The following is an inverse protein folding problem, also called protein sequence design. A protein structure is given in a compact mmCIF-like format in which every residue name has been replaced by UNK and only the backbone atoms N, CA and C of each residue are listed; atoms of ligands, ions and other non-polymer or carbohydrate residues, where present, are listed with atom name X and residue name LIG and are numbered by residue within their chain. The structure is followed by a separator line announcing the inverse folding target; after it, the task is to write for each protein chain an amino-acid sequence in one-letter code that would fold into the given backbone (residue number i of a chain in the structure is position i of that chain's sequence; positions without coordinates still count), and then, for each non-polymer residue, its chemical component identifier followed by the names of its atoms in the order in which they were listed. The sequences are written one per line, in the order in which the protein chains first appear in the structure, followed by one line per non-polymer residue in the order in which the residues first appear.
data_IF_185315119803
#
_entry.id   IF_185315119803
#
_cell.length_a   1.000
_cell.length_b   1.000
_cell.length_c   1.000
_cell.angle_alpha   90.00
_cell.angle_beta   90.00
_cell.angle_gamma   90.00
#
_symmetry.space_group_name_H-M   'P 1'
#
loop_
_entity.id
_entity.type
_entity.pdbx_description
1 polymer ?
#
# COMPACT_ATOMS: atom_id res chain seq x y z
N UNK A 1 -65.71 -14.27 -3.10
CA UNK A 1 -64.82 -14.23 -1.96
C UNK A 1 -63.29 -14.33 -1.93
N UNK A 2 -62.55 -12.86 -2.10
CA UNK A 2 -61.02 -12.47 -2.76
C UNK A 2 -60.32 -12.78 -1.67
N UNK A 3 -59.27 -13.61 -1.83
CA UNK A 3 -58.10 -14.23 -1.68
C UNK A 3 -57.02 -13.75 -2.41
N UNK A 4 -56.38 -12.68 -2.13
CA UNK A 4 -54.94 -12.77 -2.33
C UNK A 4 -53.81 -12.85 -2.11
N UNK A 5 -53.20 -13.70 -2.32
CA UNK A 5 -51.83 -14.64 -2.31
C UNK A 5 -50.66 -13.46 -2.58
N UNK A 6 -49.95 -12.62 -2.20
CA UNK A 6 -48.70 -12.08 -2.24
C UNK A 6 -48.29 -11.58 -0.78
N UNK A 7 -47.73 -12.40 -0.35
CA UNK A 7 -46.60 -12.58 0.77
C UNK A 7 -45.39 -13.68 0.64
N UNK A 8 -44.39 -13.84 -0.18
CA UNK A 8 -43.61 -14.82 -0.10
C UNK A 8 -42.48 -14.26 -0.80
N UNK A 9 -42.08 -13.09 -0.78
CA UNK A 9 -40.54 -12.35 -1.36
C UNK A 9 -40.08 -11.26 -0.83
N UNK A 10 -40.25 -11.00 0.69
CA UNK A 10 -39.79 -10.31 1.64
C UNK A 10 -38.72 -10.80 2.02
N UNK A 11 -38.76 -11.92 2.45
CA UNK A 11 -37.42 -12.30 3.77
C UNK A 11 -35.91 -13.37 3.49
N UNK A 12 -35.99 -12.97 1.40
CA UNK A 12 -34.65 -13.76 0.93
C UNK A 12 -33.79 -12.48 0.77
N UNK A 13 -33.87 -11.09 1.10
CA UNK A 13 -33.37 -10.43 0.56
C UNK A 13 -32.30 -9.92 2.21
N UNK A 14 -32.83 -10.31 3.19
CA UNK A 14 -32.29 -9.42 4.44
C UNK A 14 -30.81 -10.14 5.02
N UNK A 15 -31.10 -12.03 4.79
CA UNK A 15 -29.75 -12.85 4.87
C UNK A 15 -28.83 -12.69 3.97
N UNK A 16 -28.91 -11.97 2.96
CA UNK A 16 -27.25 -11.37 2.16
C UNK A 16 -26.76 -10.23 2.61
N UNK A 17 -27.44 -9.56 2.85
CA UNK A 17 -26.60 -8.65 3.47
C UNK A 17 -25.88 -8.51 4.82
N UNK A 18 -26.50 -9.62 5.71
CA UNK A 18 -26.22 -9.92 7.07
C UNK A 18 -24.41 -10.57 6.99
N UNK A 19 -23.90 -11.37 5.51
CA UNK A 19 -23.01 -12.09 5.27
C UNK A 19 -22.33 -11.13 4.24
N UNK A 20 -22.53 -9.49 4.61
CA UNK A 20 -21.10 -8.72 3.92
C UNK A 20 -20.71 -8.27 4.99
N UNK A 21 -19.83 -8.79 5.68
CA UNK A 21 -18.58 -8.45 6.21
C UNK A 21 -17.78 -7.55 5.77
N UNK A 22 -18.37 -6.30 6.15
CA UNK A 22 -17.24 -5.69 5.20
C UNK A 22 -16.03 -5.49 6.07
N UNK A 23 -15.20 -6.69 5.34
CA UNK A 23 -13.80 -6.63 6.46
C UNK A 23 -13.30 -5.24 6.25
N UNK A 24 -13.35 -4.04 7.06
CA UNK A 24 -12.46 -2.96 7.08
C UNK A 24 -11.26 -3.07 7.25
N UNK A 25 -10.60 -3.83 5.60
CA UNK A 25 -8.99 -3.89 5.74
C UNK A 25 -8.01 -3.00 7.01
N UNK A 26 -7.62 -3.35 8.36
CA UNK A 26 -7.19 -2.97 9.61
C UNK A 26 -5.69 -2.98 8.78
N UNK A 27 -5.30 -1.70 8.56
CA UNK A 27 -3.91 -0.99 7.84
C UNK A 27 -3.43 -0.08 8.87
N UNK A 28 -2.17 -1.14 8.97
CA UNK A 28 -0.77 -1.01 10.22
C UNK A 28 -0.61 0.42 9.51
N UNK A 29 -1.11 1.54 10.69
CA UNK A 29 0.27 3.08 10.42
C UNK A 29 1.85 2.39 10.85
N UNK A 30 2.69 2.68 9.59
CA UNK A 30 4.42 2.70 10.27
C UNK A 30 4.41 3.56 11.18
N UNK A 31 5.37 4.36 12.08
CA UNK A 31 5.72 5.09 12.75
C UNK A 31 6.87 5.79 11.88
N UNK A 32 6.73 6.98 11.49
CA UNK A 32 8.04 7.68 11.09
C UNK A 32 8.67 8.60 11.61
N UNK A 33 10.25 8.63 11.35
CA UNK A 33 11.18 9.50 12.01
C UNK A 33 10.65 11.03 11.83
N UNK A 34 11.60 11.76 12.40
CA UNK A 34 11.60 13.51 11.90
C UNK A 34 12.25 13.21 10.21
N UNK A 35 12.87 12.73 9.69
CA UNK A 35 13.30 12.52 8.46
C UNK A 35 11.92 11.78 7.58
N UNK A 36 11.15 11.60 7.93
CA UNK A 36 10.08 10.68 7.23
C UNK A 36 10.68 9.14 7.10
N UNK A 37 11.59 8.63 7.08
CA UNK A 37 12.53 7.20 7.65
C UNK A 37 11.10 6.36 8.42
N UNK A 38 10.69 5.15 7.68
CA UNK A 38 10.02 4.41 9.18
C UNK A 38 10.74 3.95 9.87
N UNK A 39 10.20 3.79 11.34
CA UNK A 39 11.07 3.18 12.06
C UNK A 39 10.50 1.74 12.23
N UNK A 40 11.69 0.63 13.07
CA UNK A 40 11.03 -0.31 13.44
C UNK A 40 10.71 -1.89 12.16
N UNK A 41 11.15 -1.15 10.71
CA UNK A 41 10.61 -2.05 9.79
C UNK A 41 11.02 -1.24 8.84
N UNK A 42 10.33 -1.53 7.58
CA UNK A 42 10.49 -1.22 6.04
C UNK A 42 8.71 -1.21 5.48
N UNK A 43 8.64 -0.76 4.40
CA UNK A 43 7.19 -0.95 3.56
C UNK A 43 8.17 -1.60 2.61
N UNK A 44 7.62 -2.96 1.83
CA UNK A 44 7.73 -3.77 0.94
C UNK A 44 6.25 -4.06 0.12
N UNK A 45 6.78 -3.53 -1.29
CA UNK A 45 5.63 -3.13 -1.52
C UNK A 45 3.58 -3.07 -1.31
N UNK A 46 2.82 -3.26 -0.77
CA UNK A 46 1.63 -3.05 0.15
C UNK A 46 1.81 -3.30 1.14
N UNK A 47 2.75 -3.87 1.77
CA UNK A 47 2.88 -4.50 3.10
C UNK A 47 3.83 -3.41 4.37
N UNK A 48 3.97 -3.70 5.76
CA UNK A 48 4.47 -3.36 6.49
C UNK A 48 5.48 -4.46 6.98
N UNK A 49 6.57 -4.77 7.36
CA UNK A 49 7.62 -5.36 7.02
C UNK A 49 8.50 -4.77 8.49
N UNK A 50 8.12 -5.38 9.45
CA UNK A 50 9.00 -5.28 10.63
C UNK A 50 10.95 -5.79 10.79
N UNK A 51 11.26 -5.20 12.02
CA UNK A 51 12.62 -5.16 11.47
C UNK A 51 13.04 -6.93 11.61
N UNK A 52 12.73 -7.48 12.24
CA UNK A 52 12.55 -8.97 12.45
C UNK A 52 11.96 -10.05 11.46
N UNK A 53 11.99 -9.54 10.32
CA UNK A 53 11.15 -9.72 8.84
C UNK A 53 9.91 -10.36 9.02
N UNK A 54 9.01 -10.22 10.10
CA UNK A 54 7.59 -10.36 10.20
C UNK A 54 6.83 -9.16 9.58
N UNK A 55 6.43 -10.08 9.24
CA UNK A 55 4.84 -9.32 7.90
C UNK A 55 3.57 -8.92 8.87
N UNK A 56 3.80 -7.40 9.59
CA UNK A 56 2.72 -6.66 10.24
C UNK A 56 1.17 -7.05 9.63
N UNK A 57 1.28 -6.96 8.72
CA UNK A 57 -0.06 -6.57 7.93
C UNK A 57 0.08 -5.60 6.18
N UNK A 58 -0.97 -5.42 5.56
CA UNK A 58 -1.08 -3.87 4.75
C UNK A 58 -1.04 -2.35 5.00
N UNK A 59 -0.61 -1.57 4.34
CA UNK A 59 0.03 -0.47 5.46
C UNK A 59 -1.09 0.26 3.99
N UNK A 60 -1.61 1.16 4.59
CA UNK A 60 -2.47 2.22 3.84
C UNK A 60 -2.29 2.45 2.15
N UNK A 61 -3.23 2.75 1.26
CA UNK A 61 -2.85 2.95 0.02
C UNK A 61 -2.22 3.87 -0.33
N UNK A 62 -2.44 5.25 0.44
CA UNK A 62 -1.81 6.42 0.20
C UNK A 62 -0.45 6.56 0.64
N UNK A 63 -0.30 5.66 1.50
CA UNK A 63 1.30 5.28 1.88
C UNK A 63 2.42 4.61 1.42
N UNK A 64 1.57 3.37 0.69
CA UNK A 64 2.16 2.57 -0.31
C UNK A 64 2.29 3.55 -1.75
N UNK A 65 1.73 4.50 -1.87
CA UNK A 65 1.65 4.93 -2.86
C UNK A 65 2.89 6.53 -3.11
N UNK A 66 3.09 6.28 -1.55
CA UNK A 66 4.24 7.28 -1.23
C UNK A 66 5.37 6.87 -1.29
N UNK A 67 5.41 5.71 -1.00
CA UNK A 67 6.97 4.98 -0.67
C UNK A 67 7.62 4.54 -2.26
N UNK A 68 6.53 4.48 -2.78
CA UNK A 68 6.51 3.86 -4.67
C UNK A 68 7.62 4.89 -4.89
N UNK A 69 6.88 5.93 -5.16
CA UNK A 69 6.92 7.25 -5.56
C UNK A 69 8.78 7.73 -5.13
N UNK A 70 8.68 7.77 -3.23
CA UNK A 70 10.13 8.20 -3.31
C UNK A 70 11.04 7.23 -3.48
N UNK A 71 11.14 5.59 -3.26
CA UNK A 71 11.57 4.67 -4.15
C UNK A 71 12.45 5.26 -5.63
N UNK A 72 11.15 5.87 -6.40
CA UNK A 72 11.70 6.01 -8.03
C UNK A 72 12.56 7.22 -8.35
N UNK A 73 11.94 8.52 -7.44
CA UNK A 73 12.40 9.36 -7.25
C UNK A 73 14.13 8.86 -7.09
N UNK A 74 14.26 8.26 -5.84
CA UNK A 74 15.75 8.13 -5.45
C UNK A 74 16.46 7.03 -6.38
N UNK A 75 16.23 6.28 -7.18
CA UNK A 75 16.35 5.69 -8.31
C UNK A 75 17.05 6.37 -9.18
N UNK A 76 16.05 7.45 -10.34
CA UNK A 76 16.40 7.91 -10.74
C UNK A 76 17.40 9.20 -10.59
N UNK A 77 17.37 9.55 -9.61
CA UNK A 77 18.74 10.90 -9.29
C UNK A 77 19.94 9.52 -8.92
N UNK A 78 19.62 8.66 -8.33
CA UNK A 78 21.51 7.43 -8.38
C UNK A 78 22.16 6.99 -10.23
N UNK A 79 20.87 7.21 -10.88
CA UNK A 79 20.93 6.78 -11.90
C UNK A 79 21.58 8.22 -12.80
N UNK A 80 21.28 9.73 -12.45
CA UNK A 80 21.77 10.85 -13.44
C UNK A 80 22.86 11.16 -12.27
N UNK A 81 23.46 10.84 -10.95
CA UNK A 81 24.75 10.62 -10.61
C UNK A 81 25.49 9.73 -10.87
N UNK A 82 25.61 8.54 -11.80
CA UNK A 82 26.22 7.77 -12.16
C UNK A 82 26.14 8.17 -13.59
N UNK A 83 25.45 8.40 -14.10
CA UNK A 83 25.63 8.63 -15.83
C UNK A 83 26.79 10.05 -16.07
N UNK A 84 26.54 11.24 -15.00
CA UNK A 84 27.49 12.68 -14.82
C UNK A 84 28.82 11.96 -14.46
N UNK A 85 28.63 10.83 -13.42
CA UNK A 85 30.61 10.21 -13.49
C UNK A 85 31.35 9.66 -14.14
N UNK A 86 30.47 8.76 -14.84
CA UNK A 86 30.92 8.01 -16.29
C UNK A 86 31.51 9.25 -17.44
N UNK A 87 30.84 10.48 -17.61
CA UNK A 87 30.89 11.38 -18.30
C UNK A 87 32.20 12.14 -17.56
N UNK A 88 32.35 12.23 -16.50
CA UNK A 88 33.64 13.40 -16.05
C UNK A 88 34.83 12.55 -15.97
N UNK A 89 34.60 11.34 -16.01
CA UNK A 89 36.13 10.05 -16.15
C UNK A 89 36.07 10.17 -17.49
N UNK A 90 35.13 10.12 -18.71
CA UNK A 90 35.64 9.95 -20.06
C UNK A 90 36.24 11.01 -20.67
N UNK A 91 35.99 12.15 -20.10
CA UNK A 91 36.54 13.93 -20.72
C UNK A 91 37.84 13.80 -19.61
N UNK A 92 38.09 13.35 -18.53
CA UNK A 92 39.45 13.20 -18.22
C UNK A 92 40.62 12.27 -18.34
N UNK A 93 40.29 11.45 -19.00
CA UNK A 93 41.41 10.54 -19.65
C UNK A 93 41.61 10.82 -21.84
N UNK A 94 40.78 11.72 -21.90
CA UNK A 94 41.45 12.51 -23.35
C UNK A 94 42.46 13.62 -23.15
#
# INVERSE_FOLDING_TARGET
MRQTWIAACACAALAAACAQTEETEVYVQPEFDKFGNVVNGAIIGDNFVLADGTIAGPVSPDVAAANRTQTRDLTQAQQQVQDQQQTQQQRRGN
#
